data_IF_068566704296
#
_entry.id   IF_068566704296
#
_cell.length_a   1.000
_cell.length_b   1.000
_cell.length_c   1.000
_cell.angle_alpha   90.00
_cell.angle_beta   90.00
_cell.angle_gamma   90.00
#
_symmetry.space_group_name_H-M   'P 1'
#
loop_
_entity.id
_entity.type
_entity.pdbx_description
1 polymer ?
#
# COMPACT_ATOMS: atom_id res chain seq x y z
N UNK A 1 -4.88 -3.91 -15.83
CA UNK A 1 -4.62 -2.09 -15.04
C UNK A 1 -3.02 -2.50 -14.07
N UNK A 2 -2.24 -2.05 -14.39
CA UNK A 2 -0.74 -2.24 -13.61
C UNK A 2 -1.03 -0.84 -12.80
N UNK A 3 -1.20 -0.83 -11.43
CA UNK A 3 -1.17 0.04 -10.44
C UNK A 3 -1.48 -0.03 -9.01
N UNK A 4 -0.63 1.00 -8.10
CA UNK A 4 -0.39 0.59 -6.70
C UNK A 4 1.22 0.76 -6.25
N UNK A 5 1.58 -0.05 -5.23
CA UNK A 5 2.47 0.65 -4.43
C UNK A 5 3.29 -1.02 -4.57
N UNK A 6 5.02 -0.87 -4.70
CA UNK A 6 5.91 -2.03 -5.12
C UNK A 6 6.68 -1.24 -3.85
N UNK A 7 7.31 -2.59 -3.40
CA UNK A 7 8.42 -2.90 -2.62
C UNK A 7 9.90 -3.30 -3.57
N UNK A 8 10.46 -2.58 -3.59
CA UNK A 8 11.77 -2.65 -3.89
C UNK A 8 13.54 -2.50 -2.78
N UNK A 9 13.65 -3.38 -2.85
CA UNK A 9 15.39 -3.69 -2.33
C UNK A 9 15.85 -3.61 -3.40
N UNK A 10 17.20 -2.55 -3.34
CA UNK A 10 18.27 -2.21 -4.37
C UNK A 10 18.34 -2.03 -5.84
N UNK A 11 18.17 -3.10 -6.52
CA UNK A 11 18.08 -3.73 -7.99
C UNK A 11 16.48 -4.53 -8.15
N UNK A 12 16.26 -4.86 -7.05
CA UNK A 12 14.97 -6.15 -7.84
C UNK A 12 13.66 -5.93 -7.06
N UNK A 13 12.73 -5.59 -7.95
CA UNK A 13 11.53 -5.74 -7.16
C UNK A 13 11.08 -6.57 -6.58
N UNK A 14 10.53 -6.51 -4.90
CA UNK A 14 9.77 -7.78 -4.45
C UNK A 14 8.57 -8.21 -4.25
N UNK A 15 8.05 -6.82 -4.33
CA UNK A 15 6.45 -7.41 -4.01
C UNK A 15 6.23 -6.52 -5.21
N UNK A 16 5.04 -6.73 -6.28
CA UNK A 16 4.46 -5.61 -7.46
C UNK A 16 3.18 -6.05 -7.35
N UNK A 17 2.63 -4.97 -7.38
CA UNK A 17 0.62 -5.82 -7.92
C UNK A 17 0.54 -6.28 -8.90
N UNK A 18 -0.05 -7.53 -8.78
CA UNK A 18 -0.62 -8.26 -10.48
C UNK A 18 -1.69 -7.55 -10.82
N UNK A 19 -3.03 -7.78 -10.27
CA UNK A 19 -4.11 -6.92 -10.43
C UNK A 19 -4.98 -6.20 -9.97
N UNK A 20 -5.78 -5.56 -10.37
CA UNK A 20 -7.23 -4.66 -9.75
C UNK A 20 -6.16 -4.30 -8.40
N UNK A 21 -4.65 -3.55 -8.63
CA UNK A 21 -4.44 -2.82 -7.58
C UNK A 21 -4.79 -1.17 -8.38
N UNK A 22 -4.98 -0.23 -7.55
CA UNK A 22 -4.50 1.11 -8.00
C UNK A 22 -3.65 2.42 -6.54
N UNK A 23 -3.07 3.36 -6.66
CA UNK A 23 -2.78 3.88 -5.83
C UNK A 23 -3.54 4.46 -4.46
N UNK A 24 -4.80 4.44 -4.25
CA UNK A 24 -5.70 4.16 -3.07
C UNK A 24 -5.48 2.85 -2.59
N UNK A 25 -5.40 2.27 -2.69
CA UNK A 25 -4.29 0.82 -2.38
C UNK A 25 -3.42 1.29 -0.96
N UNK A 26 -2.93 2.39 -0.72
CA UNK A 26 -2.07 3.16 -0.19
C UNK A 26 -2.40 2.76 1.32
N UNK A 27 -3.84 3.18 1.81
CA UNK A 27 -4.41 3.20 3.24
C UNK A 27 -4.40 1.45 3.77
N UNK A 28 -4.63 0.73 2.97
CA UNK A 28 -4.18 -1.08 3.59
C UNK A 28 -2.22 -1.21 3.91
N UNK A 29 -1.76 -0.24 3.50
CA UNK A 29 -0.63 -0.33 3.70
C UNK A 29 -0.49 0.18 4.87
N UNK A 30 -1.15 1.71 5.29
CA UNK A 30 -1.09 2.27 6.37
C UNK A 30 -1.36 1.59 7.44
N UNK A 31 -2.29 0.75 7.42
CA UNK A 31 -2.88 -0.05 8.71
C UNK A 31 -1.58 -1.28 8.68
N UNK A 32 -0.69 -1.67 8.14
CA UNK A 32 0.64 -1.75 8.91
C UNK A 32 1.12 -1.37 10.17
N UNK A 33 1.01 -0.03 10.12
CA UNK A 33 1.78 0.92 10.98
C UNK A 33 0.46 0.45 12.72
N UNK A 34 -0.49 0.24 12.44
CA UNK A 34 -1.51 -0.01 13.72
C UNK A 34 -1.42 -1.40 13.63
N UNK A 35 -0.98 -2.29 12.88
CA UNK A 35 -1.08 -3.92 13.58
C UNK A 35 -0.43 -4.09 14.69
N UNK A 36 -0.90 -4.95 15.56
CA UNK A 36 -0.20 -5.57 16.61
C UNK A 36 0.95 -6.63 16.18
N UNK A 37 2.11 -6.72 17.04
CA UNK A 37 3.42 -7.19 17.01
C UNK A 37 3.03 -8.51 17.10
N UNK A 38 3.84 -9.42 15.93
CA UNK A 38 3.90 -10.79 16.07
C UNK A 38 2.46 -11.60 15.51
N UNK A 39 1.24 -10.86 15.11
CA UNK A 39 0.28 -11.05 14.12
C UNK A 39 -0.03 -11.33 13.18
N UNK A 40 -0.19 -12.36 12.53
CA UNK A 40 0.17 -12.13 10.60
C UNK A 40 -1.48 -11.54 10.41
N UNK A 41 -1.75 -10.78 9.51
CA UNK A 41 -2.79 -10.40 8.96
C UNK A 41 -2.23 -10.03 7.14
N UNK A 42 -3.96 -10.36 6.66
CA UNK A 42 -3.68 -9.90 5.19
C UNK A 42 -3.53 -8.44 4.71
N UNK A 43 -2.94 -8.38 4.05
CA UNK A 43 -2.57 -7.16 3.18
C UNK A 43 -2.86 -7.00 1.84
N UNK A 44 -3.87 -6.58 1.65
CA UNK A 44 -4.54 -6.53 -0.11
C UNK A 44 -3.71 -5.18 -0.54
N UNK A 45 -2.99 -5.77 -1.71
CA UNK A 45 -1.83 -5.16 -2.88
C UNK A 45 -2.22 -5.20 -4.03
N UNK A 46 -3.70 -5.07 -4.21
CA UNK A 46 -3.99 -6.13 -5.63
C UNK A 46 -4.17 -7.51 -5.35
N UNK A 47 -5.09 -8.32 -6.53
CA UNK A 47 -4.87 -10.13 -6.48
C UNK A 47 -3.56 -10.14 -7.26
N UNK A 48 -3.26 -11.19 -6.83
CA UNK A 48 -3.33 -11.70 -4.97
C UNK A 48 -2.67 -10.88 -4.15
N UNK A 49 -3.16 -11.53 -2.71
CA UNK A 49 -2.65 -10.89 -2.04
C UNK A 49 -1.33 -11.36 -1.05
N UNK A 50 -1.24 -10.99 0.15
CA UNK A 50 -0.14 -11.19 0.74
C UNK A 50 -0.23 -11.10 1.94
N UNK A 51 -0.09 -11.79 2.47
CA UNK A 51 0.40 -11.57 4.60
C UNK A 51 1.25 -10.93 5.06
N UNK A 52 1.63 -10.38 5.97
CA UNK A 52 2.30 -9.55 6.58
C UNK A 52 2.21 -9.94 8.50
N UNK A 53 3.32 -9.40 9.25
CA UNK A 53 3.35 -8.91 10.97
C UNK A 53 4.50 -7.97 10.91
N UNK A 54 3.87 -7.46 12.20
CA UNK A 54 5.42 -6.74 12.89
C UNK A 54 5.96 -7.61 13.56
N UNK A 55 7.26 -7.80 13.61
CA UNK A 55 7.87 -8.36 14.91
C UNK A 55 9.24 -7.99 14.77
N UNK A 56 9.81 -7.91 16.09
CA UNK A 56 11.67 -7.82 16.69
C UNK A 56 11.93 -6.54 15.76
N UNK A 57 10.97 -5.19 15.14
CA UNK A 57 11.89 -3.66 15.07
C UNK A 57 12.02 -4.16 12.98
N UNK A 58 11.05 -5.28 12.58
CA UNK A 58 11.01 -5.59 11.44
C UNK A 58 9.18 -6.14 10.89
N UNK A 59 9.15 -5.62 9.45
CA UNK A 59 8.02 -6.22 8.68
C UNK A 59 8.33 -7.35 8.16
N UNK A 60 7.73 -8.45 8.44
CA UNK A 60 7.73 -9.75 8.09
C UNK A 60 6.87 -10.12 6.93
N UNK A 61 7.33 -10.73 5.52
CA UNK A 61 5.95 -11.10 4.27
C UNK A 61 6.23 -11.86 3.94
N UNK A 62 5.22 -12.45 3.45
CA UNK A 62 4.51 -13.68 3.15
C UNK A 62 4.84 -13.55 1.72
N UNK A 63 4.95 -15.37 0.65
CA UNK A 63 4.52 -15.06 -0.41
C UNK A 63 3.07 -14.74 -1.06
N UNK A 64 2.69 -14.68 -2.19
CA UNK A 64 1.26 -14.49 -2.45
C UNK A 64 0.87 -15.22 -2.48
N UNK A 65 -0.50 -15.27 -2.05
CA UNK A 65 -1.84 -16.00 -1.65
C UNK A 65 -3.01 -15.66 -2.36
N UNK A 66 -4.14 -16.71 -2.54
CA UNK A 66 -5.30 -16.54 -2.90
C UNK A 66 -6.07 -16.86 -1.65
N UNK A 67 -5.43 -17.67 -0.60
CA UNK A 67 -6.19 -18.59 0.42
C UNK A 67 -5.84 -17.24 1.02
N UNK A 68 -7.56 -17.47 2.38
CA UNK A 68 -7.28 -16.72 3.43
C UNK A 68 -6.47 -17.26 4.94
N UNK A 69 -6.40 -16.11 5.42
CA UNK A 69 -5.56 -16.36 6.79
C UNK A 69 -5.77 -17.48 7.77
N UNK A 70 -7.29 -17.93 7.94
CA UNK A 70 -7.69 -19.26 8.39
C UNK A 70 -7.32 -20.04 7.90
N UNK A 71 -6.92 -20.41 6.36
CA UNK A 71 -6.33 -21.76 5.63
C UNK A 71 -4.82 -22.07 6.11
N UNK A 72 -3.88 -20.97 6.83
CA UNK A 72 -2.83 -21.29 6.98
C UNK A 72 -2.60 -22.12 8.43
N UNK A 73 -1.66 -23.12 8.69
CA UNK A 73 -1.28 -23.73 9.88
C UNK A 73 0.27 -22.81 10.25
N UNK A 74 0.85 -22.62 9.07
CA UNK A 74 2.15 -21.50 9.21
C UNK A 74 2.87 -21.20 8.37
N UNK A 75 2.25 -20.00 8.58
CA UNK A 75 2.83 -18.82 7.27
C UNK A 75 4.19 -19.06 7.36
N UNK A 76 4.88 -18.53 6.29
CA UNK A 76 6.27 -18.98 5.84
C UNK A 76 6.57 -17.18 5.88
N UNK A 77 7.85 -16.83 6.45
CA UNK A 77 8.08 -15.52 5.89
C UNK A 77 9.07 -15.56 4.64
N UNK A 78 8.81 -14.77 3.52
CA UNK A 78 9.78 -14.70 2.36
C UNK A 78 10.40 -13.12 2.28
N UNK A 79 9.91 -12.44 2.87
CA UNK A 79 10.85 -11.34 2.82
C UNK A 79 10.56 -10.68 4.51
N UNK A 80 11.64 -9.81 4.80
CA UNK A 80 11.59 -9.02 5.69
C UNK A 80 12.39 -7.47 5.67
N UNK A 81 11.44 -6.94 6.18
CA UNK A 81 11.81 -5.14 5.74
C UNK A 81 12.08 -4.44 7.01
N UNK A 82 13.10 -3.62 7.10
CA UNK A 82 13.20 -3.11 8.04
C UNK A 82 12.09 -2.13 8.43
N UNK A 83 11.01 -2.08 10.17
CA UNK A 83 10.43 -1.77 10.25
C UNK A 83 10.25 0.52 9.91
N UNK A 84 11.11 0.96 10.43
CA UNK A 84 11.66 2.05 10.63
C UNK A 84 11.91 2.67 9.40
N UNK A 85 12.15 2.19 8.41
CA UNK A 85 12.69 2.49 6.82
C UNK A 85 11.41 2.70 5.89
N UNK A 86 10.70 1.31 6.43
CA UNK A 86 9.57 1.08 5.78
C UNK A 86 8.67 2.22 5.67
N UNK A 87 8.63 2.77 7.07
CA UNK A 87 7.27 3.83 8.01
C UNK A 87 8.03 5.13 7.25
N UNK A 88 9.04 5.62 6.88
CA UNK A 88 9.57 6.74 6.25
C UNK A 88 9.17 6.58 4.92
N UNK A 89 9.76 6.01 4.16
CA UNK A 89 9.02 5.41 2.46
C UNK A 89 7.29 5.64 2.83
N UNK A 90 6.88 4.74 3.37
CA UNK A 90 5.21 4.96 3.10
C UNK A 90 5.32 6.81 3.71
N UNK A 91 5.20 7.30 4.58
CA UNK A 91 5.29 8.49 5.03
C UNK A 91 5.48 9.40 3.37
N UNK A 92 6.69 9.50 2.92
CA UNK A 92 6.67 10.20 1.48
C UNK A 92 5.56 9.64 0.75
N UNK A 93 5.38 8.73 -0.07
CA UNK A 93 4.54 8.13 -0.94
C UNK A 93 2.94 8.74 -0.72
N UNK A 94 2.70 8.79 0.43
CA UNK A 94 1.31 9.67 1.32
C UNK A 94 1.24 11.29 0.90
N UNK A 95 2.59 11.71 1.34
CA UNK A 95 2.60 13.11 0.74
C UNK A 95 2.99 13.36 -0.69
N UNK A 96 3.27 12.33 -1.04
CA UNK A 96 3.17 12.67 -2.77
C UNK A 96 2.08 12.41 -3.47
N UNK A 97 1.19 11.23 -2.84
CA UNK A 97 0.00 11.20 -3.46
C UNK A 97 -1.27 12.62 -3.04
N UNK A 98 -1.01 13.09 -1.76
CA UNK A 98 -1.78 14.51 -1.60
C UNK A 98 -1.25 15.57 -2.24
N UNK A 99 0.53 15.82 -2.62
CA UNK A 99 1.05 16.62 -3.44
C UNK A 99 0.30 16.40 -4.92
N UNK A 100 -0.01 15.70 -5.32
CA UNK A 100 -0.79 15.16 -6.44
C UNK A 100 -2.37 15.27 -6.91
N UNK A 101 -3.09 15.02 -5.75
CA UNK A 101 -4.47 15.43 -5.30
C UNK A 101 -4.66 16.87 -5.32
N UNK A 102 -3.71 17.93 -5.10
CA UNK A 102 -3.83 19.19 -4.63
C UNK A 102 -3.52 19.69 -6.33
N UNK A 103 -2.50 18.73 -7.13
CA UNK A 103 -1.97 19.43 -8.36
C UNK A 103 -3.54 19.49 -9.51
N UNK A 104 -4.50 18.13 -9.34
CA UNK A 104 -5.21 18.22 -9.73
C UNK A 104 -6.68 18.99 -9.23
N UNK A 105 -6.61 18.89 -8.20
CA UNK A 105 -7.99 20.43 -8.24
C UNK A 105 -7.57 21.72 -8.13
N UNK A 106 -6.22 22.38 -8.76
CA UNK A 106 -5.92 22.87 -8.91
C UNK A 106 -6.28 23.58 -10.46
N UNK A 107 -5.78 22.43 -10.97
CA UNK A 107 -6.36 22.29 -12.30
C UNK A 107 -7.91 22.36 -12.53
N UNK A 108 -8.37 21.45 -12.12
CA UNK A 108 -10.15 21.06 -11.95
C UNK A 108 -10.93 23.03 -11.63
N UNK A 109 -10.45 23.17 -10.49
CA UNK A 109 -10.78 24.62 -9.88
C UNK A 109 -10.98 25.59 -11.00
N UNK A 110 -9.25 25.90 -11.80
CA UNK A 110 -9.23 27.08 -12.46
C UNK A 110 -10.45 26.90 -13.87
N UNK A 111 -10.27 25.46 -14.03
CA UNK A 111 -11.15 24.90 -14.94
C UNK A 111 -12.74 25.46 -14.59
N UNK A 112 -13.14 25.68 -13.08
CA UNK A 112 -14.64 25.96 -13.07
C UNK A 112 -15.28 24.86 -13.26
N UNK A 113 -14.56 23.34 -12.91
CA UNK A 113 -15.23 21.93 -12.53
C UNK A 113 -16.53 21.94 -11.18
N UNK A 114 -17.34 22.10 -11.27
CA UNK A 114 -18.13 21.65 -10.54
C UNK A 114 -17.50 20.28 -9.67
N UNK A 115 -17.27 20.51 -8.23
CA UNK A 115 -16.74 19.33 -7.33
C UNK A 115 -15.49 18.97 -7.76
N UNK A 116 -14.18 20.02 -7.69
CA UNK A 116 -13.27 20.15 -8.05
C UNK A 116 -12.52 19.32 -7.39
N UNK A 117 -13.11 19.26 -5.81
CA UNK A 117 -12.14 18.38 -4.48
C UNK A 117 -12.53 17.11 -4.65
N UNK A 118 -14.00 16.93 -5.01
CA UNK A 118 -14.01 15.81 -4.58
C UNK A 118 -13.57 14.29 -5.91
N UNK A 119 -13.82 15.28 -7.09
CA UNK A 119 -13.13 14.71 -8.35
C UNK A 119 -11.54 14.17 -8.04
N UNK A 120 -10.65 15.25 -7.78
CA UNK A 120 -8.97 15.25 -7.51
C UNK A 120 -9.03 14.24 -6.00
N UNK A 121 -9.79 13.94 -5.14
CA UNK A 121 -9.90 12.93 -4.20
C UNK A 121 -10.36 11.45 -4.97
N UNK A 122 -11.39 11.18 -5.79
CA UNK A 122 -11.75 10.00 -6.53
C UNK A 122 -10.69 9.58 -7.13
N UNK A 123 -9.87 10.38 -8.19
CA UNK A 123 -8.56 10.32 -9.79
C UNK A 123 -7.25 9.85 -8.41
N UNK A 124 -7.14 10.12 -7.42
CA UNK A 124 -5.81 10.00 -6.63
C UNK A 124 -6.34 9.05 -5.93
N UNK A 125 -6.99 8.40 -5.41
CA UNK A 125 -7.19 7.63 -4.14
C UNK A 125 -7.51 8.19 -2.53
N UNK A 126 -7.89 9.17 -2.60
CA UNK A 126 -7.86 9.92 -1.61
C UNK A 126 -8.98 10.28 -0.86
N UNK A 127 -9.86 9.01 -1.08
CA UNK A 127 -11.16 9.06 -0.81
C UNK A 127 -11.73 9.42 0.56
#
# INVERSE_FOLDING_TARGET
>A
MDGGIVIKSENSIIITPMCCGDIGNLREWEKILESQNNIWKQLWIGHPWIFYRRANGFIEISNYTESNLDDFNDIQVEYKLPEEEFFLELKKIREQQDEFENRIYRILDKMKINKAKEISKLLTGNQ
#
